data_IF_732075811767
#
_entry.id   IF_732075811767
#
_cell.length_a   1.000
_cell.length_b   1.000
_cell.length_c   1.000
_cell.angle_alpha   90.00
_cell.angle_beta   90.00
_cell.angle_gamma   90.00
#
_symmetry.space_group_name_H-M   'P 1'
#
loop_
_entity.id
_entity.type
_entity.pdbx_description
1 polymer ?
#
# COMPACT_ATOMS: atom_id res chain seq x y z
N UNK A 1 -49.09 -9.27 -9.23
CA UNK A 1 -48.81 -8.66 -8.23
C UNK A 1 -47.49 -9.69 -7.75
N UNK A 2 -46.47 -10.70 -7.79
CA UNK A 2 -45.33 -10.93 -7.21
C UNK A 2 -44.47 -10.00 -6.18
N UNK A 3 -44.90 -9.57 -5.09
CA UNK A 3 -45.11 -8.97 -4.30
C UNK A 3 -43.34 -8.06 -4.31
N UNK A 4 -43.00 -7.39 -4.14
CA UNK A 4 -41.78 -6.51 -3.99
C UNK A 4 -40.83 -6.62 -2.91
N UNK A 5 -41.68 -6.95 -1.82
CA UNK A 5 -41.24 -7.40 -0.50
C UNK A 5 -40.41 -8.47 -0.20
N UNK A 6 -40.62 -9.48 -1.29
CA UNK A 6 -39.57 -10.35 -1.71
C UNK A 6 -38.29 -10.12 -2.19
N UNK A 7 -38.65 -9.06 -2.94
CA UNK A 7 -36.86 -8.41 -3.74
C UNK A 7 -36.54 -7.63 -2.63
N UNK A 8 -37.03 -6.95 -1.79
CA UNK A 8 -36.19 -6.12 -0.46
C UNK A 8 -35.43 -6.55 0.48
N UNK A 9 -36.02 -8.08 0.63
CA UNK A 9 -35.29 -8.61 1.73
C UNK A 9 -33.77 -9.27 1.72
N UNK A 10 -33.45 -9.07 0.23
CA UNK A 10 -31.91 -9.70 0.15
C UNK A 10 -31.24 -8.11 0.67
N UNK A 11 -31.32 -7.40 -0.09
CA UNK A 11 -31.25 -5.89 0.36
C UNK A 11 -30.90 -5.86 0.93
N UNK A 12 -32.63 -5.83 2.11
CA UNK A 12 -31.78 -5.38 3.65
C UNK A 12 -31.36 -5.45 4.45
N UNK A 13 -31.43 -7.28 4.20
CA UNK A 13 -30.50 -8.19 5.22
C UNK A 13 -28.75 -7.91 4.70
N UNK A 14 -28.76 -7.40 3.77
CA UNK A 14 -27.55 -7.05 2.93
C UNK A 14 -27.08 -5.72 4.08
N UNK A 15 -27.57 -4.30 3.72
CA UNK A 15 -27.81 -3.57 4.17
C UNK A 15 -27.60 -3.29 6.14
N UNK A 16 -28.13 -4.15 6.37
CA UNK A 16 -28.12 -4.61 7.65
C UNK A 16 -26.74 -5.30 8.22
N UNK A 17 -25.99 -6.09 7.92
CA UNK A 17 -25.24 -6.65 7.55
C UNK A 17 -23.74 -5.89 7.60
N UNK A 18 -23.96 -4.91 6.57
CA UNK A 18 -23.22 -3.19 6.72
C UNK A 18 -23.42 -2.50 7.53
N UNK A 19 -24.61 -1.92 8.42
CA UNK A 19 -24.70 -1.24 8.71
C UNK A 19 -24.45 -0.77 10.16
N UNK A 20 -24.90 -2.61 10.57
CA UNK A 20 -25.53 -2.94 11.68
C UNK A 20 -23.77 -2.88 12.47
N UNK A 21 -22.62 -3.04 12.66
CA UNK A 21 -21.23 -3.00 13.03
C UNK A 21 -20.99 -1.73 12.95
N UNK A 22 -21.05 -0.71 11.98
CA UNK A 22 -21.15 0.58 11.91
C UNK A 22 -21.83 1.22 12.65
N UNK A 23 -22.88 0.99 12.85
CA UNK A 23 -24.16 1.61 14.30
C UNK A 23 -23.53 1.50 15.47
N UNK A 24 -23.09 -0.37 15.62
CA UNK A 24 -22.39 -0.80 16.68
C UNK A 24 -21.35 0.09 17.61
N UNK A 25 -20.54 0.44 16.16
CA UNK A 25 -18.89 1.14 16.56
C UNK A 25 -19.23 2.42 17.02
N UNK A 26 -20.11 3.29 16.59
CA UNK A 26 -20.58 4.64 16.40
C UNK A 26 -20.66 4.61 17.94
N UNK A 27 -22.01 3.90 18.27
CA UNK A 27 -22.53 3.49 19.57
C UNK A 27 -21.54 3.30 21.00
N UNK A 28 -20.50 2.43 20.39
CA UNK A 28 -19.29 1.88 21.30
C UNK A 28 -18.47 3.09 21.37
N UNK A 29 -18.35 3.58 20.45
CA UNK A 29 -17.70 5.37 20.61
C UNK A 29 -17.82 6.42 21.37
N UNK A 30 -19.22 6.17 21.40
CA UNK A 30 -19.82 7.39 22.31
C UNK A 30 -20.32 6.57 23.12
N UNK A 31 -20.24 5.41 24.02
CA UNK A 31 -19.93 4.88 25.41
C UNK A 31 -18.37 4.92 26.40
N UNK A 32 -18.17 5.07 25.07
CA UNK A 32 -16.73 4.68 25.77
C UNK A 32 -15.79 6.47 26.07
N UNK A 33 -16.37 7.43 24.92
CA UNK A 33 -15.51 8.63 25.24
C UNK A 33 -16.65 9.77 25.75
N UNK A 34 -17.85 9.44 25.58
CA UNK A 34 -19.01 10.44 25.99
C UNK A 34 -18.87 11.19 24.73
N UNK A 35 -18.74 11.31 23.71
CA UNK A 35 -18.59 12.03 22.66
C UNK A 35 -19.37 11.87 21.39
N UNK A 36 -19.87 12.59 20.55
CA UNK A 36 -20.38 12.48 19.31
C UNK A 36 -18.98 11.80 18.03
N UNK A 37 -19.18 10.91 17.49
CA UNK A 37 -18.22 10.51 16.42
C UNK A 37 -17.41 12.24 15.75
N UNK A 38 -18.38 13.28 15.36
CA UNK A 38 -17.89 14.43 14.97
C UNK A 38 -16.96 15.00 16.18
N UNK A 39 -17.63 15.20 17.42
CA UNK A 39 -16.58 15.51 18.50
C UNK A 39 -15.19 14.93 18.74
N UNK A 40 -15.08 13.82 18.56
CA UNK A 40 -14.08 13.45 18.65
C UNK A 40 -12.92 13.34 17.30
N UNK A 41 -13.52 13.72 16.37
CA UNK A 41 -12.92 14.34 15.57
C UNK A 41 -12.43 15.44 15.58
N UNK A 42 -13.10 16.67 15.88
CA UNK A 42 -12.64 17.62 16.43
C UNK A 42 -11.61 18.31 17.71
N UNK A 43 -11.76 17.22 18.61
CA UNK A 43 -11.34 17.03 19.84
C UNK A 43 -10.06 16.11 19.37
N UNK A 44 -9.12 15.61 18.60
CA UNK A 44 -8.53 14.55 18.27
C UNK A 44 -7.21 15.32 18.77
N UNK A 45 -6.84 16.65 19.07
CA UNK A 45 -5.74 16.92 19.92
C UNK A 45 -6.03 17.45 21.19
N UNK A 46 -6.58 16.63 22.16
CA UNK A 46 -7.02 16.85 23.65
C UNK A 46 -7.06 15.34 23.88
N UNK A 47 -7.01 14.12 22.69
CA UNK A 47 -5.98 12.88 23.03
C UNK A 47 -4.57 13.01 23.43
N UNK A 48 -4.18 12.19 24.17
CA UNK A 48 -2.51 12.42 24.58
C UNK A 48 -2.12 11.65 23.24
N UNK A 49 -2.67 10.99 22.39
CA UNK A 49 -2.14 10.37 21.13
C UNK A 49 -2.79 10.38 19.95
N UNK A 50 -4.05 11.27 20.27
CA UNK A 50 -4.79 11.28 18.91
C UNK A 50 -3.65 11.55 17.57
N UNK A 51 -3.63 12.78 17.83
CA UNK A 51 -2.66 14.05 16.58
C UNK A 51 -1.52 13.04 15.95
N UNK A 52 -0.75 12.41 16.74
CA UNK A 52 0.32 12.11 16.79
C UNK A 52 0.06 10.56 15.84
N UNK A 53 -0.95 9.92 16.41
CA UNK A 53 -1.25 8.40 15.69
C UNK A 53 -1.50 9.30 14.16
N UNK A 54 -2.31 9.80 14.00
CA UNK A 54 -3.31 10.36 12.77
C UNK A 54 -2.28 10.75 11.57
N UNK A 55 -1.33 11.51 12.09
CA UNK A 55 0.00 11.96 10.85
C UNK A 55 0.69 10.84 11.17
N UNK A 56 1.03 9.73 12.06
CA UNK A 56 2.22 8.69 11.86
C UNK A 56 1.45 8.14 10.46
N UNK A 57 -0.08 7.57 10.79
CA UNK A 57 -0.61 6.96 9.63
C UNK A 57 -0.82 7.86 8.21
N UNK A 58 -1.14 8.56 8.16
CA UNK A 58 -0.25 9.63 6.98
C UNK A 58 0.85 9.60 6.36
N UNK A 59 1.95 9.93 7.33
CA UNK A 59 3.25 9.44 6.58
C UNK A 59 3.23 8.08 6.47
N UNK A 60 3.28 7.16 7.15
CA UNK A 60 3.58 6.16 6.78
C UNK A 60 3.23 5.29 5.64
N UNK A 61 1.92 5.84 5.45
CA UNK A 61 0.48 5.39 4.11
C UNK A 61 1.33 6.33 3.15
N UNK A 62 1.87 7.41 2.64
CA UNK A 62 1.98 8.00 1.72
C UNK A 62 3.90 7.16 1.69
N UNK A 63 4.62 7.00 2.88
CA UNK A 63 5.80 6.50 2.00
C UNK A 63 6.08 4.99 1.42
N UNK A 64 4.87 4.38 2.38
CA UNK A 64 4.51 3.31 1.51
C UNK A 64 4.13 3.16 0.34
N UNK A 65 3.00 3.83 -0.17
CA UNK A 65 2.74 4.23 -1.79
C UNK A 65 4.08 4.66 -2.26
N UNK A 66 5.03 5.38 -1.87
CA UNK A 66 6.01 6.07 -2.68
C UNK A 66 6.72 4.74 -2.72
N UNK A 67 7.47 3.33 -1.34
CA UNK A 67 8.11 2.69 -1.81
C UNK A 67 7.59 1.86 -2.70
N UNK A 68 6.02 1.46 -2.64
CA UNK A 68 5.47 0.51 -3.65
C UNK A 68 5.69 0.83 -5.23
N UNK A 69 5.44 2.01 -5.69
CA UNK A 69 5.19 2.51 -6.65
C UNK A 69 6.60 2.21 -7.08
N UNK A 70 7.98 3.06 -6.63
CA UNK A 70 8.92 2.79 -7.30
C UNK A 70 9.40 1.28 -7.31
N UNK A 71 9.14 0.31 -6.62
CA UNK A 71 9.72 -1.10 -6.13
C UNK A 71 8.78 -1.45 -7.51
N UNK A 72 7.71 -1.03 -7.57
CA UNK A 72 6.56 -2.18 -8.69
C UNK A 72 6.58 -1.59 -10.12
N UNK A 73 7.07 -0.58 -10.55
CA UNK A 73 7.32 0.32 -11.52
C UNK A 73 7.89 -0.48 -12.37
N UNK A 74 9.68 -0.92 -12.30
CA UNK A 74 10.61 -1.64 -12.72
C UNK A 74 9.85 -2.93 -13.35
N UNK A 75 9.39 -3.64 -12.06
CA UNK A 75 8.85 -4.72 -12.51
C UNK A 75 7.41 -5.14 -13.40
N UNK A 76 6.96 -4.23 -13.49
CA UNK A 76 5.65 -3.69 -14.27
C UNK A 76 6.09 -3.36 -15.66
N UNK A 77 7.04 -2.63 -15.77
CA UNK A 77 7.63 -2.64 -17.62
C UNK A 77 8.44 -3.59 -17.75
N UNK A 78 9.19 -4.31 -16.82
CA UNK A 78 9.32 -5.33 -17.74
C UNK A 78 8.80 -6.93 -17.55
N UNK A 79 7.19 -6.63 -16.96
CA UNK A 79 6.22 -7.38 -17.49
C UNK A 79 5.59 -6.90 -18.62
N UNK A 80 5.47 -5.68 -18.85
CA UNK A 80 4.28 -5.13 -20.19
C UNK A 80 5.26 -5.31 -21.26
N UNK A 81 6.73 -4.89 -21.36
CA UNK A 81 7.65 -4.54 -22.63
C UNK A 81 8.29 -6.01 -22.83
N UNK A 82 8.17 -7.16 -21.90
CA UNK A 82 8.94 -8.11 -22.86
C UNK A 82 7.67 -9.09 -22.48
N UNK A 83 7.99 -10.49 -23.69
CA UNK A 83 7.70 -11.56 -23.95
C UNK A 83 7.71 -12.77 -22.98
N UNK A 84 6.98 -13.03 -22.30
CA UNK A 84 7.84 -13.91 -21.17
C UNK A 84 7.10 -15.70 -20.80
N UNK A 85 7.73 -16.31 -21.19
CA UNK A 85 7.36 -18.14 -21.08
C UNK A 85 6.48 -18.03 -19.87
N UNK A 86 5.12 -18.26 -19.70
CA UNK A 86 4.23 -18.07 -18.59
C UNK A 86 4.25 -17.20 -17.73
N UNK A 87 3.86 -16.16 -18.67
CA UNK A 87 3.92 -14.81 -17.76
C UNK A 87 2.17 -14.92 -16.71
N UNK A 88 1.79 -15.63 -17.02
CA UNK A 88 0.55 -16.25 -16.26
C UNK A 88 1.00 -16.67 -14.83
N UNK A 89 1.41 -17.39 -14.85
CA UNK A 89 2.39 -17.93 -13.16
C UNK A 89 3.11 -16.82 -12.54
N UNK A 90 3.90 -16.13 -13.40
CA UNK A 90 4.24 -15.12 -12.51
C UNK A 90 3.70 -14.08 -11.92
N UNK A 91 2.78 -13.41 -12.97
CA UNK A 91 1.47 -12.54 -12.34
C UNK A 91 0.16 -12.92 -11.28
N UNK A 92 0.04 -14.30 -11.33
CA UNK A 92 -0.14 -15.32 -10.30
C UNK A 92 0.45 -15.01 -8.70
N UNK A 93 1.85 -15.35 -9.07
CA UNK A 93 2.60 -15.56 -8.12
C UNK A 93 2.73 -13.84 -7.39
N UNK A 94 3.26 -12.67 -8.13
CA UNK A 94 3.11 -11.60 -7.88
C UNK A 94 1.72 -11.17 -7.17
N UNK A 95 0.21 -11.51 -7.15
CA UNK A 95 -0.75 -11.51 -6.62
C UNK A 95 -1.11 -12.31 -5.46
N UNK A 96 -0.42 -13.34 -5.49
CA UNK A 96 -0.38 -14.13 -3.94
C UNK A 96 -0.21 -13.05 -2.54
N UNK A 97 0.57 -12.30 -2.33
CA UNK A 97 0.72 -11.54 -1.20
C UNK A 97 -0.40 -10.98 -0.72
N UNK A 98 -0.90 -9.95 -1.91
CA UNK A 98 -2.53 -9.36 -2.13
C UNK A 98 -4.05 -10.20 -1.37
N UNK A 99 -3.54 -11.44 -1.47
CA UNK A 99 -5.07 -12.53 -1.16
C UNK A 99 -4.31 -12.99 0.07
N UNK A 100 -3.08 -12.76 0.57
CA UNK A 100 -2.51 -13.43 1.37
C UNK A 100 -3.01 -12.84 2.82
N UNK A 101 -3.76 -13.14 4.20
CA UNK A 101 -4.39 -12.43 5.11
C UNK A 101 -3.32 -11.73 5.72
N UNK A 102 -3.91 -10.36 6.64
CA UNK A 102 -2.73 -9.68 6.68
C UNK A 102 -2.09 -9.93 8.07
N UNK A 103 -2.74 -10.44 9.11
CA UNK A 103 -2.63 -11.29 10.27
C UNK A 103 -1.40 -12.09 10.20
N UNK A 104 -1.44 -13.12 9.03
CA UNK A 104 -0.53 -14.06 8.38
C UNK A 104 1.08 -13.27 8.16
N UNK A 105 0.51 -12.80 7.60
CA UNK A 105 2.14 -11.92 6.53
C UNK A 105 2.69 -11.06 7.28
N UNK A 106 1.93 -10.36 8.62
CA UNK A 106 2.15 -9.54 9.74
C UNK A 106 3.18 -10.86 10.49
N UNK A 107 2.31 -11.55 10.95
CA UNK A 107 3.83 -12.66 11.81
C UNK A 107 4.79 -13.32 10.92
N UNK A 108 4.71 -13.06 9.71
CA UNK A 108 5.33 -13.69 8.99
C UNK A 108 6.59 -12.78 8.78
N UNK A 109 6.48 -11.28 8.35
CA UNK A 109 7.77 -10.26 8.94
C UNK A 109 8.19 -10.06 10.31
N UNK A 110 7.27 -9.95 11.33
CA UNK A 110 8.14 -10.97 12.70
C UNK A 110 8.96 -11.54 12.65
N UNK A 111 8.79 -12.55 12.03
CA UNK A 111 9.58 -13.76 12.27
C UNK A 111 10.96 -14.04 11.43
N UNK A 112 11.14 -13.00 10.11
CA UNK A 112 11.75 -12.29 9.70
C UNK A 112 13.12 -11.80 10.28
N UNK A 113 12.41 -10.75 10.94
CA UNK A 113 13.41 -9.70 11.88
C UNK A 113 13.30 -9.82 13.17
N UNK A 114 12.92 -10.74 13.76
CA UNK A 114 13.18 -10.88 15.36
C UNK A 114 14.46 -11.48 15.55
N UNK A 115 14.97 -11.65 16.29
CA UNK A 115 16.22 -11.77 16.87
C UNK A 115 16.14 -13.27 17.10
N UNK A 116 17.65 -13.55 15.99
CA UNK A 116 17.75 -14.57 15.25
C UNK A 116 16.77 -15.55 14.04
N UNK A 117 16.43 -14.26 13.76
CA UNK A 117 15.37 -14.38 12.51
C UNK A 117 15.90 -15.09 11.80
N UNK A 118 15.75 -15.13 10.13
CA UNK A 118 16.79 -15.07 8.96
C UNK A 118 17.15 -13.80 8.49
N UNK A 119 16.73 -12.46 8.57
CA UNK A 119 17.49 -11.64 8.34
C UNK A 119 18.54 -11.19 9.28
N UNK A 120 18.14 -11.55 10.55
CA UNK A 120 19.39 -11.20 11.57
C UNK A 120 20.30 -12.43 11.21
N UNK A 121 20.15 -13.46 11.19
CA UNK A 121 20.70 -14.75 10.66
C UNK A 121 22.45 -14.14 9.08
N UNK A 122 21.60 -13.36 8.53
CA UNK A 122 22.22 -13.16 7.56
C UNK A 122 23.24 -11.36 7.88
N UNK A 123 23.21 -11.53 9.05
CA UNK A 123 23.65 -9.53 9.78
C UNK A 123 22.81 -8.47 9.06
N UNK A 124 21.48 -8.47 8.64
CA UNK A 124 20.36 -7.52 8.24
C UNK A 124 19.62 -7.40 9.60
N UNK A 125 19.88 -6.14 10.59
CA UNK A 125 19.10 -5.81 11.55
C UNK A 125 18.69 -5.08 11.67
N UNK A 126 17.51 -5.24 10.85
CA UNK A 126 16.02 -3.80 11.03
C UNK A 126 15.19 -3.52 12.21
N UNK A 127 15.41 -3.86 13.37
CA UNK A 127 15.35 -3.62 14.56
C UNK A 127 17.01 -2.33 15.20
N UNK A 128 17.97 -3.03 15.14
CA UNK A 128 18.89 -1.82 15.28
C UNK A 128 18.74 -0.31 15.27
N UNK A 129 18.89 0.31 16.42
CA UNK A 129 18.76 1.84 16.36
C UNK A 129 20.42 2.08 15.57
N UNK A 130 21.24 1.15 15.70
CA UNK A 130 22.68 1.67 15.17
C UNK A 130 23.05 1.16 13.59
N UNK A 131 23.15 1.54 13.06
CA UNK A 131 23.57 1.23 11.50
C UNK A 131 22.46 2.15 10.41
N UNK A 132 22.67 1.66 9.20
CA UNK A 132 21.80 2.19 8.02
C UNK A 132 20.25 3.13 8.34
N UNK A 133 19.35 1.58 9.41
CA UNK A 133 18.19 1.84 10.16
C UNK A 133 18.15 3.18 10.85
N UNK A 134 19.30 2.87 11.65
CA UNK A 134 19.60 4.38 12.74
C UNK A 134 19.86 5.59 11.94
N UNK A 135 20.84 5.67 11.09
CA UNK A 135 21.00 7.12 10.25
C UNK A 135 19.62 7.40 9.60
N UNK A 136 18.39 6.49 9.19
CA UNK A 136 17.62 6.60 8.40
C UNK A 136 16.57 7.20 9.59
N UNK A 137 16.87 6.81 10.75
CA UNK A 137 15.79 7.62 11.57
C UNK A 137 15.91 8.93 12.37
N UNK A 138 17.18 9.44 12.27
CA UNK A 138 18.02 10.27 12.51
C UNK A 138 17.70 11.27 11.53
N UNK A 139 17.32 10.88 10.23
CA UNK A 139 16.79 11.43 8.97
C UNK A 139 15.55 12.05 9.27
N UNK A 140 14.48 10.55 9.39
CA UNK A 140 13.15 11.32 9.70
C UNK A 140 12.82 11.94 11.11
N UNK A 141 13.81 11.64 11.76
CA UNK A 141 13.09 12.27 13.32
C UNK A 141 12.32 10.89 14.24
N UNK A 142 12.15 10.09 13.54
CA UNK A 142 11.43 8.90 14.59
C UNK A 142 12.30 7.99 15.20
N UNK A 143 11.97 8.19 16.07
CA UNK A 143 12.88 7.15 17.56
C UNK A 143 12.51 5.76 17.35
N UNK A 144 12.08 5.04 16.43
CA UNK A 144 11.69 3.43 16.19
C UNK A 144 11.89 3.28 14.48
N UNK A 145 12.52 3.37 13.86
CA UNK A 145 12.98 3.80 12.72
C UNK A 145 12.94 1.43 12.14
N UNK A 146 13.34 0.64 12.77
CA UNK A 146 13.16 -0.46 12.57
C UNK A 146 12.37 -1.17 12.35
N UNK A 147 10.93 -0.81 12.90
CA UNK A 147 9.63 -0.90 13.16
C UNK A 147 9.09 -0.81 11.49
N UNK A 148 9.26 0.92 11.13
CA UNK A 148 8.83 1.50 10.38
C UNK A 148 9.42 0.78 9.11
N UNK A 149 10.60 0.57 8.91
CA UNK A 149 10.88 -0.17 7.72
C UNK A 149 10.32 -1.36 7.15
N UNK A 150 10.06 -2.64 8.35
CA UNK A 150 9.72 -3.17 8.02
C UNK A 150 8.06 -3.85 8.05
N UNK A 151 7.09 -2.84 8.19
CA UNK A 151 5.73 -1.96 7.56
C UNK A 151 6.11 -1.52 6.63
N UNK A 152 6.72 -0.34 5.93
CA UNK A 152 6.83 0.11 4.95
C UNK A 152 7.28 -1.42 3.83
N UNK A 153 8.06 -2.34 3.98
CA UNK A 153 8.05 -3.41 3.17
C UNK A 153 6.93 -4.32 3.13
N UNK A 154 6.42 -4.38 4.21
CA UNK A 154 5.47 -5.63 4.33
C UNK A 154 4.19 -5.01 3.30
N UNK A 155 3.82 -3.28 3.76
CA UNK A 155 2.82 -2.65 2.60
C UNK A 155 3.09 -2.64 1.66
N UNK A 156 4.91 -2.53 0.80
CA UNK A 156 5.30 -2.44 -0.14
C UNK A 156 4.75 -4.22 -0.75
N UNK A 157 5.13 -5.01 -0.29
CA UNK A 157 5.06 -6.50 -0.73
C UNK A 157 3.52 -6.71 -0.77
N UNK A 158 2.53 -6.39 0.07
CA UNK A 158 1.15 -6.61 -0.19
C UNK A 158 0.74 -5.94 -1.26
N UNK A 159 0.95 -4.94 -1.59
CA UNK A 159 0.57 -3.82 -2.55
C UNK A 159 1.32 -3.67 -4.06
N UNK A 160 2.28 -4.48 -3.82
CA UNK A 160 3.05 -4.44 -5.18
C UNK A 160 2.13 -5.09 -6.73
N UNK A 161 1.31 -5.66 -6.01
CA UNK A 161 0.50 -6.30 -6.92
C UNK A 161 -0.70 -5.42 -7.58
N UNK A 162 -0.84 -4.11 -6.54
CA UNK A 162 -1.40 -2.97 -7.31
C UNK A 162 -0.89 -2.31 -8.45
N UNK A 163 0.39 -2.14 -8.50
CA UNK A 163 1.23 -1.24 -9.15
C UNK A 163 1.63 -2.02 -10.74
N UNK A 164 1.29 -3.25 -10.88
CA UNK A 164 1.57 -4.46 -11.84
C UNK A 164 0.42 -4.65 -12.58
N UNK A 165 -0.89 -4.44 -11.92
CA UNK A 165 -2.17 -4.48 -12.33
C UNK A 165 -2.79 -3.10 -13.17
N UNK A 166 -2.24 -2.00 -12.21
CA UNK A 166 -2.26 -0.80 -13.14
C UNK A 166 -1.52 -0.18 -14.20
N UNK A 167 -0.31 -0.73 -14.19
CA UNK A 167 0.88 -0.07 -14.60
C UNK A 167 1.15 -1.30 -16.57
N UNK A 168 0.98 -2.26 -15.90
CA UNK A 168 1.74 -3.25 -17.04
C UNK A 168 1.04 -3.15 -18.19
N UNK A 169 -0.59 -3.52 -17.96
CA UNK A 169 -1.23 -3.21 -19.33
C UNK A 169 -1.51 -2.09 -20.07
N UNK A 170 -0.97 -1.07 -19.53
CA UNK A 170 -0.84 0.41 -20.63
C UNK A 170 0.54 0.10 -21.19
N UNK A 171 1.64 -0.73 -20.70
CA UNK A 171 3.11 -1.11 -21.85
C UNK A 171 2.82 -2.02 -22.56
N UNK A 172 1.98 -3.30 -22.35
CA UNK A 172 1.91 -4.25 -23.39
C UNK A 172 0.69 -3.72 -24.12
N UNK A 173 -0.07 -3.54 -23.91
CA UNK A 173 -0.94 -2.74 -25.09
C UNK A 173 -0.66 -1.94 -26.11
N UNK A 174 0.57 -1.21 -25.41
CA UNK A 174 1.16 -0.44 -26.32
C UNK A 174 1.71 -0.68 -27.49
N UNK A 175 1.56 -1.01 -28.54
CA UNK A 175 2.40 -1.14 -30.02
C UNK A 175 3.79 -1.04 -30.13
N UNK A 176 5.06 -1.65 -30.02
CA UNK A 176 6.06 -0.94 -30.49
C UNK A 176 6.68 0.42 -31.83
N UNK A 177 5.57 -0.27 -32.48
CA UNK A 177 5.74 0.52 -33.54
C UNK A 177 5.73 2.14 -33.31
N UNK A 178 4.75 2.80 -32.24
CA UNK A 178 4.35 4.23 -31.48
C UNK A 178 6.32 4.17 -30.95
N UNK A 179 6.81 3.81 -30.24
CA UNK A 179 7.74 4.03 -29.44
C UNK A 179 8.86 4.16 -30.69
N UNK A 180 9.10 3.19 -31.75
CA UNK A 180 10.14 3.44 -32.61
C UNK A 180 9.94 4.80 -33.43
N UNK A 181 8.39 4.82 -33.70
CA UNK A 181 8.19 6.11 -34.45
C UNK A 181 8.30 7.83 -33.85
N UNK A 182 8.92 7.64 -32.08
CA UNK A 182 8.78 8.53 -31.53
C UNK A 182 10.73 8.71 -31.35
N UNK A 183 11.16 7.41 -31.34
CA UNK A 183 12.78 7.92 -31.62
C UNK A 183 13.00 8.10 -32.99
N UNK A 184 12.45 8.06 -33.69
CA UNK A 184 12.94 9.07 -35.28
C UNK A 184 12.47 10.51 -35.21
N UNK A 185 11.88 10.73 -34.35
CA UNK A 185 12.09 12.09 -34.27
C UNK A 185 13.14 12.59 -33.58
N UNK A 186 13.97 13.90 -33.54
CA UNK A 186 14.91 14.75 -33.01
C UNK A 186 14.62 14.86 -31.46
N UNK A 187 13.11 15.03 -31.03
CA UNK A 187 13.18 15.18 -29.36
C UNK A 187 13.59 13.34 -29.01
N UNK A 188 13.16 12.38 -29.87
CA UNK A 188 12.79 10.56 -29.17
C UNK A 188 14.06 10.66 -28.91
N UNK A 189 15.81 10.74 -29.72
CA UNK A 189 16.86 10.06 -29.70
C UNK A 189 17.54 9.88 -28.33
N UNK A 190 17.44 10.84 -26.94
CA UNK A 190 17.72 10.46 -25.75
C UNK A 190 16.89 9.52 -25.04
N UNK A 191 17.48 8.65 -24.06
CA UNK A 191 16.73 8.11 -23.05
C UNK A 191 15.94 8.76 -22.67
N UNK A 192 16.25 9.86 -21.80
CA UNK A 192 15.50 10.95 -20.89
C UNK A 192 14.24 11.51 -21.57
N UNK A 193 14.47 11.73 -22.87
CA UNK A 193 13.23 12.67 -23.44
C UNK A 193 12.21 11.36 -23.69
N UNK A 194 12.80 9.66 -24.43
CA UNK A 194 11.43 9.02 -24.45
C UNK A 194 10.62 8.50 -23.14
N UNK A 195 11.58 8.34 -21.77
CA UNK A 195 10.92 7.98 -20.82
C UNK A 195 10.17 9.96 -20.39
N UNK A 196 10.45 10.82 -20.44
CA UNK A 196 10.10 12.22 -20.14
C UNK A 196 8.51 12.59 -21.04
N UNK A 197 8.94 12.47 -22.16
CA UNK A 197 7.98 12.81 -23.32
C UNK A 197 6.93 11.95 -23.82
N UNK A 198 7.38 10.41 -23.64
CA UNK A 198 6.34 9.56 -24.09
C UNK A 198 5.98 8.87 -22.96
N UNK A 199 6.91 8.02 -22.30
CA UNK A 199 6.42 6.69 -21.78
C UNK A 199 5.73 7.93 -20.25
N UNK A 200 6.21 8.48 -20.01
CA UNK A 200 5.48 9.66 -18.67
C UNK A 200 4.13 9.78 -19.17
N UNK A 201 3.82 10.99 -20.23
CA UNK A 201 2.26 11.43 -20.19
C UNK A 201 1.42 10.63 -20.08
N UNK A 202 1.80 9.11 -21.07
CA UNK A 202 0.93 7.82 -21.39
C UNK A 202 0.93 6.82 -19.91
N UNK A 203 2.09 6.69 -19.02
CA UNK A 203 1.72 6.18 -17.76
C UNK A 203 1.49 7.27 -16.14
N UNK A 204 1.60 8.16 -16.52
CA UNK A 204 1.20 9.29 -15.38
C UNK A 204 -0.30 8.99 -14.61
N UNK A 205 -1.27 8.80 -15.42
CA UNK A 205 -2.34 8.70 -14.88
C UNK A 205 -3.07 6.72 -14.06
N UNK A 206 -2.09 5.55 -14.87
CA UNK A 206 -2.24 4.40 -14.60
C UNK A 206 -1.35 4.63 -13.29
N UNK A 207 0.07 5.06 -13.21
CA UNK A 207 0.86 5.09 -11.39
C UNK A 207 0.17 6.39 -10.60
N UNK A 208 -0.63 7.27 -10.82
CA UNK A 208 -1.02 8.08 -9.93
C UNK A 208 -1.96 6.71 -9.44
N UNK A 209 -2.94 6.02 -10.46
CA UNK A 209 -4.07 5.16 -9.76
C UNK A 209 -3.31 4.12 -8.86
N UNK A 210 -2.24 3.70 -8.91
CA UNK A 210 -1.65 2.69 -8.38
C UNK A 210 -1.22 2.97 -6.82
N UNK A 211 -0.49 4.88 -7.34
CA UNK A 211 -0.52 5.14 -5.94
C UNK A 211 -1.36 5.37 -5.26
N UNK A 212 -2.28 6.05 -5.20
CA UNK A 212 -3.66 6.95 -5.16
C UNK A 212 -4.16 5.21 -3.97
N UNK A 213 -3.96 4.24 -4.52
CA UNK A 213 -5.04 2.70 -4.37
C UNK A 213 -3.77 2.49 -3.00
N UNK A 214 -2.90 2.36 -3.38
CA UNK A 214 -1.78 1.60 -2.38
C UNK A 214 -1.82 2.47 -1.22
N UNK A 215 -1.65 4.02 -1.11
CA UNK A 215 -1.73 5.08 -0.31
C UNK A 215 -2.98 4.52 0.68
N UNK A 216 -4.47 4.30 -0.09
CA UNK A 216 -5.84 4.31 0.33
C UNK A 216 -5.56 2.56 1.95
N UNK A 217 -4.66 1.47 0.83
CA UNK A 217 -4.80 0.20 1.35
C UNK A 217 -3.81 0.43 2.47
N UNK A 218 -2.42 1.16 2.51
CA UNK A 218 -1.85 1.27 3.79
C UNK A 218 -2.40 2.14 4.96
N UNK A 219 -3.12 3.49 4.51
CA UNK A 219 -3.65 4.04 5.44
C UNK A 219 -4.63 3.21 6.11
N UNK A 220 -5.89 2.32 5.44
CA UNK A 220 -6.37 1.51 6.08
C UNK A 220 -5.85 -0.01 6.81
N UNK A 221 -4.55 0.15 7.05
CA UNK A 221 -4.06 -1.13 7.36
C UNK A 221 -3.86 -0.66 8.60
N UNK A 222 -5.07 -1.49 9.50
CA UNK A 222 -4.93 -1.39 10.90
C UNK A 222 -3.76 -2.99 11.47
N UNK A 223 -4.06 -3.84 11.03
CA UNK A 223 -3.49 -5.19 11.39
C UNK A 223 -1.93 -4.98 10.95
N UNK A 224 -1.82 -4.83 9.64
CA UNK A 224 -0.44 -4.24 9.69
C UNK A 224 0.60 -3.48 10.90
N UNK A 225 0.32 -1.94 10.67
CA UNK A 225 0.44 -1.29 11.60
C UNK A 225 1.18 -1.56 13.16
N UNK A 226 -0.25 -2.24 14.03
CA UNK A 226 -0.85 -2.69 14.99
C UNK A 226 0.02 -4.11 15.38
N UNK A 227 0.89 -4.78 14.15
CA UNK A 227 1.78 -5.66 14.70
C UNK A 227 3.06 -5.68 14.41
N UNK A 228 3.26 -4.85 13.25
CA UNK A 228 4.52 -4.00 13.03
C UNK A 228 4.94 -3.17 13.92
N UNK A 229 4.67 -1.65 14.10
CA UNK A 229 4.68 -0.70 14.73
C UNK A 229 3.89 -0.37 15.85
N UNK A 230 3.70 -1.91 17.27
CA UNK A 230 3.04 -1.43 18.37
C UNK A 230 2.97 -0.41 19.35
N UNK A 231 4.09 0.68 19.05
CA UNK A 231 4.40 1.33 19.88
C UNK A 231 4.79 2.81 19.25
N UNK A 232 3.94 3.17 17.95
CA UNK A 232 4.17 4.35 17.16
C UNK A 232 2.77 5.21 16.82
N UNK A 233 1.85 4.86 18.56
CA UNK A 233 0.60 5.31 18.41
C UNK A 233 -0.34 5.01 20.15
#
# INVERSE_FOLDING_TARGET
>A
MKTAFGRSVPVALYLAMILLPLILAVERLMFVTGMNPFQAILHLDEHPFGADAVAFTFIQAILSAILTVTLGLPIAWWLGRYEWKRVGIIRAALTLPFVTPTVVAAMGFLALIKEGGLLNSIGIDLRNETGIVGSFSNIIGVEYSGHIVALLLAHAWFNLALVIRFVEPKISTLPPRYEDAFRMLPVGHTRLNRLTQFWWPMLRTSILSAFVFTFIFSFTSFALVRWLAPNMW
#
